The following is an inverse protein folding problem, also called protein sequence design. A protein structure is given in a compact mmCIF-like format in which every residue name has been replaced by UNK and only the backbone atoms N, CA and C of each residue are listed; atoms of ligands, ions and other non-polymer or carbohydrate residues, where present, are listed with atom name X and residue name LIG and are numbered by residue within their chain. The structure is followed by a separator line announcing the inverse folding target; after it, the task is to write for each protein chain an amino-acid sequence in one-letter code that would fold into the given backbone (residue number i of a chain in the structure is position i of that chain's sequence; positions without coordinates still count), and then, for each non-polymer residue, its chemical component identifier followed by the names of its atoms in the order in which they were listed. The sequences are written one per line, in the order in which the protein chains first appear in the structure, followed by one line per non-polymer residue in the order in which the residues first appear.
data_IF_943993103900
#
_entry.id   IF_943993103900
#
_cell.length_a   1.000
_cell.length_b   1.000
_cell.length_c   1.000
_cell.angle_alpha   90.00
_cell.angle_beta   90.00
_cell.angle_gamma   90.00
#
_symmetry.space_group_name_H-M   'P 1'
#
loop_
_entity.id
_entity.type
_entity.pdbx_description
1 polymer ?
#
# COMPACT_ATOMS: atom_id res chain seq x y z
N UNK A 1 18.90 70.62 16.95
CA UNK A 1 20.37 71.28 17.40
C UNK A 1 20.58 72.75 16.40
N UNK A 2 19.91 73.82 16.79
CA UNK A 2 20.32 74.95 16.30
C UNK A 2 21.58 75.44 16.56
N UNK A 3 22.15 76.09 15.80
CA UNK A 3 23.33 76.80 16.00
C UNK A 3 22.81 78.36 16.48
N UNK A 4 23.02 78.28 17.95
CA UNK A 4 22.26 79.34 18.40
C UNK A 4 23.36 80.61 17.55
N UNK A 5 21.89 81.51 17.25
CA UNK A 5 22.63 82.68 16.61
C UNK A 5 23.23 83.69 17.56
N UNK A 6 23.13 83.09 18.45
CA UNK A 6 23.81 84.18 19.97
C UNK A 6 25.62 83.71 19.75
N UNK A 7 25.57 82.34 19.69
CA UNK A 7 27.07 81.81 19.80
C UNK A 7 28.20 82.45 18.36
N UNK A 8 27.41 82.83 17.02
CA UNK A 8 27.47 83.37 15.79
C UNK A 8 27.96 84.79 15.76
N UNK A 9 26.80 85.30 16.33
CA UNK A 9 26.89 86.59 16.93
C UNK A 9 28.34 86.96 18.28
N UNK A 10 28.39 86.38 19.02
CA UNK A 10 29.75 86.11 20.03
C UNK A 10 30.92 86.11 19.46
N UNK A 11 31.43 85.14 18.47
CA UNK A 11 31.94 85.12 17.41
C UNK A 11 32.53 86.23 16.72
N UNK A 12 31.75 86.64 15.53
CA UNK A 12 31.71 88.17 15.06
C UNK A 12 31.96 89.29 15.92
N UNK A 13 31.50 89.37 17.15
CA UNK A 13 31.76 90.53 18.06
C UNK A 13 33.17 90.53 18.98
N UNK A 14 33.62 89.20 19.20
CA UNK A 14 35.04 88.87 19.54
C UNK A 14 36.18 89.14 18.48
N UNK A 15 35.95 88.67 16.88
CA UNK A 15 36.95 89.22 15.90
C UNK A 15 36.80 90.79 15.41
N UNK A 16 35.54 91.61 15.67
CA UNK A 16 35.77 93.03 15.60
C UNK A 16 36.13 94.20 16.94
N UNK A 17 36.06 93.25 18.18
CA UNK A 17 37.06 93.90 19.29
C UNK A 17 38.54 93.05 19.21
N UNK A 18 38.72 92.17 18.40
CA UNK A 18 39.99 91.80 18.17
C UNK A 18 40.82 93.06 16.75
N UNK A 19 40.03 93.65 16.26
CA UNK A 19 39.91 94.19 14.99
C UNK A 19 40.37 95.36 15.61
N UNK A 20 39.40 96.15 16.39
CA UNK A 20 39.45 97.64 17.29
C UNK A 20 40.58 97.97 18.18
N UNK A 21 41.44 96.55 19.12
CA UNK A 21 42.54 96.05 19.55
C UNK A 21 43.83 96.41 18.66
N UNK A 22 43.66 95.56 17.47
CA UNK A 22 44.92 96.22 16.57
C UNK A 22 44.55 97.31 16.05
N UNK A 23 43.61 98.13 16.00
CA UNK A 23 43.56 99.16 15.52
C UNK A 23 44.13 100.20 16.53
N UNK A 24 43.78 100.06 17.78
CA UNK A 24 44.03 100.85 18.81
C UNK A 24 45.77 100.70 19.37
N UNK A 25 46.38 99.44 19.04
CA UNK A 25 47.79 99.23 19.31
C UNK A 25 48.78 100.16 19.03
N UNK A 26 49.16 100.73 20.29
CA UNK A 26 50.81 101.47 19.69
C UNK A 26 51.45 100.51 20.01
N UNK A 27 53.05 100.83 18.99
CA UNK A 27 54.32 100.01 19.43
C UNK A 27 55.14 100.26 20.53
N UNK A 28 55.05 99.08 20.65
CA UNK A 28 55.59 99.08 22.62
C UNK A 28 56.95 98.09 22.09
N UNK A 29 57.86 98.48 22.59
CA UNK A 29 58.88 97.39 22.44
C UNK A 29 59.80 96.79 24.00
N UNK A 30 58.60 97.09 24.88
CA UNK A 30 59.42 96.71 26.06
C UNK A 30 58.92 95.87 27.03
N UNK A 31 57.55 95.53 26.84
CA UNK A 31 56.73 94.30 27.70
C UNK A 31 57.32 93.01 26.56
N UNK A 32 57.69 91.75 27.52
CA UNK A 32 58.05 90.59 27.60
C UNK A 32 56.65 89.37 26.61
N UNK A 33 55.73 89.83 27.08
CA UNK A 33 54.06 89.37 27.03
C UNK A 33 53.54 89.81 25.58
N UNK A 34 54.77 90.56 24.82
CA UNK A 34 53.81 91.10 23.38
C UNK A 34 54.81 90.54 22.18
N UNK A 35 53.91 90.00 21.42
CA UNK A 35 54.09 89.49 20.23
C UNK A 35 53.91 90.94 18.86
N UNK A 36 55.33 90.73 18.32
CA UNK A 36 55.26 91.57 16.78
C UNK A 36 54.71 91.40 15.74
N UNK A 37 53.35 91.63 15.60
CA UNK A 37 52.82 91.33 14.26
C UNK A 37 52.74 92.57 12.80
N UNK A 38 52.74 92.19 11.86
CA UNK A 38 52.68 93.24 11.23
C UNK A 38 50.89 93.47 11.08
N UNK A 39 50.03 94.56 11.03
CA UNK A 39 48.92 95.32 11.77
C UNK A 39 47.94 95.21 10.33
N UNK A 40 48.85 95.73 9.09
CA UNK A 40 47.62 95.11 7.93
C UNK A 40 47.87 93.76 7.78
N UNK A 41 48.70 92.89 7.90
CA UNK A 41 48.57 91.20 7.67
C UNK A 41 47.44 90.84 8.80
N UNK A 42 47.22 91.50 9.81
CA UNK A 42 46.10 90.60 10.93
C UNK A 42 45.21 91.41 10.88
N UNK A 43 44.63 92.48 9.81
CA UNK A 43 43.74 93.31 10.17
C UNK A 43 42.82 92.50 8.49
N UNK A 44 43.82 92.09 7.61
CA UNK A 44 43.20 91.86 6.43
C UNK A 44 43.04 89.86 6.75
N UNK A 45 43.42 89.23 7.76
CA UNK A 45 43.11 88.18 8.01
C UNK A 45 41.74 87.89 8.95
N UNK A 46 41.59 88.94 9.91
CA UNK A 46 40.60 89.39 10.07
C UNK A 46 39.31 89.65 9.54
N UNK A 47 39.37 90.25 8.81
CA UNK A 47 38.77 90.77 7.53
C UNK A 47 38.30 89.74 6.85
N UNK A 48 38.95 89.00 6.41
CA UNK A 48 38.53 87.65 5.58
C UNK A 48 37.95 86.74 6.80
N UNK A 49 38.48 86.80 7.85
CA UNK A 49 37.67 85.80 8.36
C UNK A 49 35.65 86.28 9.17
N UNK A 50 36.12 87.70 9.01
CA UNK A 50 34.45 88.29 9.26
C UNK A 50 33.65 88.14 7.79
N UNK A 51 34.40 88.03 6.82
CA UNK A 51 33.58 87.93 5.66
C UNK A 51 33.54 86.28 5.47
N UNK A 52 34.02 85.27 5.38
CA UNK A 52 33.85 84.31 5.17
C UNK A 52 33.10 82.93 6.49
N UNK A 53 33.07 83.50 7.48
CA UNK A 53 32.77 82.61 8.59
C UNK A 53 31.26 82.84 8.48
N UNK A 54 30.02 83.90 8.42
CA UNK A 54 28.91 83.23 8.47
C UNK A 54 28.57 82.54 6.83
N UNK A 55 29.05 83.01 5.61
CA UNK A 55 29.30 81.96 4.96
C UNK A 55 28.79 80.18 5.08
N UNK A 56 30.05 80.11 5.55
CA UNK A 56 30.79 78.92 6.44
C UNK A 56 29.71 78.29 7.18
N UNK A 57 28.87 78.67 8.15
CA UNK A 57 28.24 78.51 8.86
C UNK A 57 26.95 78.46 8.00
N UNK A 58 26.16 79.23 7.56
CA UNK A 58 24.89 79.36 7.06
C UNK A 58 25.19 77.89 5.59
N UNK A 59 26.30 77.65 5.30
CA UNK A 59 26.30 76.12 4.52
C UNK A 59 26.15 75.12 5.14
N UNK A 60 26.59 75.44 6.34
CA UNK A 60 26.42 74.20 7.40
C UNK A 60 25.60 74.17 8.11
N UNK A 61 24.59 74.98 8.50
CA UNK A 61 23.23 75.01 8.54
C UNK A 61 22.62 74.29 7.33
N UNK A 62 22.49 74.70 5.89
CA UNK A 62 21.90 74.09 5.08
C UNK A 62 22.06 72.15 5.03
N UNK A 63 23.58 72.28 4.60
CA UNK A 63 23.83 70.50 5.22
C UNK A 63 23.00 70.11 6.05
N UNK A 64 23.10 70.46 7.38
CA UNK A 64 22.70 69.93 8.15
C UNK A 64 21.07 69.48 8.12
N UNK A 65 20.22 70.60 7.72
CA UNK A 65 18.91 70.62 7.17
C UNK A 65 18.13 69.76 5.97
N UNK A 66 19.51 70.04 5.01
CA UNK A 66 19.08 68.77 4.29
C UNK A 66 18.87 67.20 4.75
N UNK A 67 20.52 66.61 4.87
CA UNK A 67 20.59 65.94 5.91
C UNK A 67 19.09 65.51 7.36
N UNK A 68 18.77 66.40 7.93
CA UNK A 68 17.91 65.81 8.41
C UNK A 68 16.22 65.41 7.83
N UNK A 69 16.33 66.05 6.79
CA UNK A 69 15.39 66.04 5.62
C UNK A 69 15.35 64.95 5.32
N UNK A 70 16.62 64.27 4.81
CA UNK A 70 17.12 63.05 3.87
C UNK A 70 17.08 61.96 4.88
N UNK A 71 17.24 62.20 6.11
CA UNK A 71 17.03 61.01 7.45
C UNK A 71 15.34 60.91 7.16
N UNK A 72 14.77 61.90 7.37
CA UNK A 72 13.64 61.63 8.03
C UNK A 72 12.36 61.00 6.82
N UNK A 73 13.11 61.21 5.63
CA UNK A 73 12.32 60.85 3.86
C UNK A 73 13.21 59.50 3.61
N UNK A 74 14.01 59.39 4.05
CA UNK A 74 14.43 57.42 4.36
C UNK A 74 14.07 56.74 5.10
N UNK A 75 13.38 57.43 6.57
CA UNK A 75 13.09 56.79 7.87
C UNK A 75 11.37 56.33 7.08
N UNK A 76 10.92 57.12 6.17
CA UNK A 76 9.58 57.00 5.77
C UNK A 76 9.90 56.35 4.66
N UNK A 77 10.46 55.85 3.67
CA UNK A 77 10.02 55.11 2.52
C UNK A 77 10.68 53.75 3.02
N UNK A 78 11.70 53.68 4.21
CA UNK A 78 12.06 52.51 4.85
C UNK A 78 10.77 51.58 5.28
N UNK A 79 10.37 52.45 6.00
CA UNK A 79 9.09 51.89 6.75
C UNK A 79 7.99 51.46 5.85
N UNK A 80 7.46 52.38 4.63
CA UNK A 80 6.69 51.67 3.64
C UNK A 80 7.08 51.11 2.98
N UNK A 81 8.53 50.54 2.69
CA UNK A 81 8.84 49.15 1.87
C UNK A 81 9.03 48.30 2.80
N UNK A 82 8.78 48.45 4.41
CA UNK A 82 8.97 47.24 4.92
C UNK A 82 7.44 46.80 5.23
N UNK A 83 6.44 47.83 5.32
CA UNK A 83 5.19 47.16 5.63
C UNK A 83 4.47 46.85 4.56
N UNK A 84 5.17 47.35 3.15
CA UNK A 84 4.52 46.96 1.72
C UNK A 84 5.25 45.16 1.57
N UNK A 85 6.37 45.11 1.84
CA UNK A 85 7.34 43.51 1.87
C UNK A 85 6.53 42.62 3.26
N UNK A 86 6.16 43.11 4.36
CA UNK A 86 5.48 42.20 5.35
C UNK A 86 3.88 42.03 4.88
N UNK A 87 3.54 42.70 4.16
CA UNK A 87 1.78 42.90 3.50
C UNK A 87 2.48 41.90 2.30
N UNK A 88 2.83 41.92 1.73
CA UNK A 88 3.22 40.90 0.44
C UNK A 88 3.67 39.17 0.70
N UNK A 89 4.47 39.40 2.12
CA UNK A 89 5.05 38.20 2.58
C UNK A 89 3.89 37.55 3.67
N UNK A 90 2.64 38.14 3.76
CA UNK A 90 1.42 37.95 4.81
C UNK A 90 0.22 36.99 4.02
N UNK A 91 0.30 38.10 2.28
CA UNK A 91 -0.31 37.70 1.14
C UNK A 91 -0.31 35.93 0.72
N UNK A 92 1.30 36.23 0.43
CA UNK A 92 1.58 34.83 -0.10
C UNK A 92 1.72 33.53 1.08
N UNK A 93 1.93 33.73 2.11
CA UNK A 93 1.49 32.96 3.05
C UNK A 93 0.29 32.34 3.40
N UNK A 94 -0.55 33.49 3.08
CA UNK A 94 -2.32 33.36 3.17
C UNK A 94 -2.76 31.87 1.86
N UNK A 95 -1.87 32.71 0.65
CA UNK A 95 -2.19 32.11 -0.47
C UNK A 95 -1.65 30.57 -0.57
N UNK A 96 -0.57 30.57 0.07
CA UNK A 96 -0.12 29.04 0.09
C UNK A 96 -0.31 28.56 0.61
N UNK A 97 -0.76 28.65 1.86
CA UNK A 97 -1.89 27.90 3.00
C UNK A 97 -3.46 27.61 1.92
N UNK A 98 -3.36 28.40 1.74
CA UNK A 98 -5.15 28.02 0.77
C UNK A 98 -4.82 26.89 -0.26
N UNK A 99 -3.79 27.20 -1.25
CA UNK A 99 -3.44 25.76 -1.85
C UNK A 99 -2.99 24.86 -1.06
N UNK A 100 -2.42 24.81 -0.29
CA UNK A 100 -1.95 23.64 0.39
C UNK A 100 -3.38 23.10 1.04
N UNK A 101 -4.14 23.78 1.37
CA UNK A 101 -5.59 22.99 1.61
C UNK A 101 -6.73 22.49 1.10
N UNK A 102 -6.53 22.80 -0.36
CA UNK A 102 -7.08 22.54 -1.42
C UNK A 102 -6.34 21.52 -1.93
N UNK A 103 -4.64 21.21 -2.00
CA UNK A 103 -4.62 19.98 -2.42
C UNK A 103 -4.29 19.13 -1.59
N UNK A 104 -4.55 19.09 -0.52
CA UNK A 104 -5.49 18.30 0.71
C UNK A 104 -6.32 17.80 0.92
N UNK A 105 -7.38 18.78 0.37
CA UNK A 105 -8.62 18.34 0.72
C UNK A 105 -9.28 17.16 -0.79
N UNK A 106 -8.34 17.59 -2.13
CA UNK A 106 -8.21 16.12 -3.22
C UNK A 106 -7.40 15.20 -2.90
N UNK A 107 -6.23 15.26 -2.46
CA UNK A 107 -5.45 14.25 -1.77
C UNK A 107 -6.64 13.65 -0.98
N UNK A 108 -7.09 14.10 -0.20
CA UNK A 108 -8.61 13.16 0.70
C UNK A 108 -9.63 12.50 0.07
N UNK A 109 -10.26 13.46 -1.14
CA UNK A 109 -11.29 12.82 -2.39
C UNK A 109 -10.51 11.77 -2.68
N UNK A 110 -9.50 11.76 -3.58
CA UNK A 110 -8.36 10.98 -4.22
C UNK A 110 -8.37 9.27 -3.16
N UNK A 111 -7.68 9.79 -1.89
CA UNK A 111 -7.96 8.69 -1.14
C UNK A 111 -9.28 8.03 -0.77
N UNK A 112 -9.86 8.74 -0.29
CA UNK A 112 -11.40 8.00 -0.10
C UNK A 112 -12.08 7.32 -1.57
N UNK A 113 -12.10 8.08 -2.54
CA UNK A 113 -12.25 7.53 -3.71
C UNK A 113 -11.51 6.30 -4.50
N UNK A 114 -10.19 5.94 -3.99
CA UNK A 114 -9.65 5.21 -3.82
C UNK A 114 -10.06 3.76 -3.00
N UNK A 115 -10.03 3.86 -1.48
CA UNK A 115 -10.81 2.88 -0.81
C UNK A 115 -12.14 2.74 -1.09
N UNK A 116 -12.73 3.08 -0.92
CA UNK A 116 -13.70 2.84 -2.24
C UNK A 116 -13.67 2.03 -3.06
N UNK A 117 -13.15 2.12 -4.40
CA UNK A 117 -13.22 0.74 -5.36
C UNK A 117 -12.27 -0.17 -4.63
N UNK A 118 -11.00 -0.09 -3.98
CA UNK A 118 -10.99 -1.35 -3.33
C UNK A 118 -11.33 -1.90 -2.43
N UNK A 119 -12.71 -1.45 -1.53
CA UNK A 119 -13.71 -1.72 -0.63
C UNK A 119 -14.87 -2.65 -1.74
N UNK A 120 -15.14 -1.95 -3.03
CA UNK A 120 -15.81 -2.30 -3.88
C UNK A 120 -15.54 -3.68 -4.82
N UNK A 121 -13.75 -3.87 -4.40
CA UNK A 121 -13.13 -4.36 -5.35
C UNK A 121 -12.98 -5.99 -4.65
N UNK A 122 -12.95 -5.58 -3.56
CA UNK A 122 -12.55 -6.82 -2.35
C UNK A 122 -14.26 -7.14 -2.24
N UNK A 123 -14.83 -6.83 -2.07
CA UNK A 123 -16.32 -7.05 -2.09
C UNK A 123 -16.54 -8.19 -3.04
N UNK A 124 -16.53 -7.54 -4.25
CA UNK A 124 -17.07 -8.23 -5.70
C UNK A 124 -15.66 -9.54 -6.10
N UNK A 125 -14.50 -9.66 -5.00
CA UNK A 125 -14.05 -10.97 -5.39
C UNK A 125 -14.23 -11.74 -4.38
N UNK A 126 -14.80 -11.30 -3.40
CA UNK A 126 -15.25 -12.19 -2.10
C UNK A 126 -16.86 -13.08 -2.90
N UNK A 127 -17.76 -12.15 -2.75
CA UNK A 127 -19.02 -13.01 -3.47
C UNK A 127 -18.51 -13.38 -4.67
N UNK A 128 -17.53 -13.10 -5.86
CA UNK A 128 -17.47 -13.97 -7.24
C UNK A 128 -16.79 -15.66 -6.18
N UNK A 129 -15.65 -15.63 -5.24
CA UNK A 129 -15.03 -16.48 -5.11
C UNK A 129 -16.14 -17.30 -4.32
N UNK A 130 -17.31 -17.06 -3.45
CA UNK A 130 -18.18 -17.46 -2.42
C UNK A 130 -18.96 -18.18 -3.92
N UNK A 131 -19.32 -17.67 -4.78
CA UNK A 131 -20.20 -18.23 -6.30
C UNK A 131 -19.36 -19.24 -6.29
N UNK A 132 -18.10 -19.29 -6.71
CA UNK A 132 -17.39 -20.59 -7.12
C UNK A 132 -17.66 -21.51 -6.47
N UNK A 133 -16.92 -21.48 -4.97
CA UNK A 133 -16.98 -22.37 -3.74
C UNK A 133 -18.60 -23.06 -4.00
N UNK A 134 -19.51 -22.36 -4.19
CA UNK A 134 -21.07 -22.58 -3.96
C UNK A 134 -21.55 -23.94 -5.26
N UNK A 135 -20.86 -23.07 -6.47
CA UNK A 135 -20.74 -24.20 -7.67
C UNK A 135 -19.72 -24.94 -7.67
N UNK A 136 -18.70 -25.05 -7.30
CA UNK A 136 -17.89 -26.64 -7.07
C UNK A 136 -18.05 -27.48 -6.32
N UNK A 137 -19.39 -26.57 -4.95
CA UNK A 137 -19.37 -27.91 -4.25
C UNK A 137 -20.80 -28.61 -4.63
N UNK A 138 -21.70 -27.97 -5.61
CA UNK A 138 -22.69 -28.51 -5.44
C UNK A 138 -22.17 -29.56 -7.21
N UNK A 139 -21.18 -29.04 -7.94
CA UNK A 139 -20.91 -30.03 -9.00
C UNK A 139 -20.24 -31.85 -8.00
N UNK A 140 -19.35 -31.14 -7.34
CA UNK A 140 -18.76 -31.94 -6.56
C UNK A 140 -19.90 -33.26 -5.48
N UNK A 141 -20.97 -32.48 -5.14
CA UNK A 141 -21.96 -33.54 -5.01
C UNK A 141 -22.80 -34.26 -6.10
N UNK A 142 -22.82 -33.83 -6.82
CA UNK A 142 -23.78 -34.32 -7.95
C UNK A 142 -22.84 -34.98 -8.75
N UNK A 143 -21.34 -35.05 -8.36
CA UNK A 143 -20.23 -36.38 -8.84
C UNK A 143 -20.50 -37.41 -8.04
N UNK A 144 -20.31 -37.24 -6.62
CA UNK A 144 -20.07 -38.39 -5.58
C UNK A 144 -21.64 -39.19 -5.68
N UNK A 145 -22.83 -38.37 -5.91
CA UNK A 145 -24.33 -38.93 -5.86
C UNK A 145 -24.17 -40.22 -7.03
N UNK A 146 -23.86 -39.33 -8.04
CA UNK A 146 -23.41 -40.17 -9.51
C UNK A 146 -22.33 -41.37 -9.38
N UNK A 147 -21.27 -41.45 -8.73
CA UNK A 147 -20.23 -42.03 -8.33
C UNK A 147 -20.58 -43.37 -7.20
N UNK A 148 -21.71 -42.90 -6.27
CA UNK A 148 -22.46 -43.63 -4.82
C UNK A 148 -23.44 -44.71 -6.17
N UNK A 149 -24.00 -44.27 -7.07
CA UNK A 149 -25.56 -44.84 -7.95
C UNK A 149 -24.39 -45.86 -8.43
N UNK A 150 -22.97 -45.56 -9.37
CA UNK A 150 -22.20 -46.12 -10.38
C UNK A 150 -21.68 -47.30 -9.95
N UNK A 151 -21.40 -47.26 -8.05
CA UNK A 151 -20.95 -47.93 -6.79
C UNK A 151 -22.21 -49.18 -6.84
N UNK A 152 -23.24 -48.61 -6.57
CA UNK A 152 -24.21 -49.78 -5.87
C UNK A 152 -25.12 -50.31 -7.11
N UNK A 153 -24.92 -50.03 -8.18
CA UNK A 153 -25.44 -50.84 -9.31
C UNK A 153 -23.95 -51.51 -9.53
N UNK A 154 -23.19 -51.78 -9.33
CA UNK A 154 -21.83 -52.55 -9.90
C UNK A 154 -21.81 -53.51 -8.69
N UNK A 155 -21.57 -53.35 -7.24
CA UNK A 155 -21.73 -54.31 -5.82
C UNK A 155 -23.68 -55.10 -6.28
N UNK A 156 -24.38 -54.80 -6.84
CA UNK A 156 -25.61 -55.27 -7.34
C UNK A 156 -25.22 -56.51 -8.22
N UNK A 157 -24.78 -55.85 -9.81
CA UNK A 157 -23.87 -57.16 -10.13
C UNK A 157 -23.54 -58.12 -10.08
N UNK A 158 -22.07 -57.94 -9.45
CA UNK A 158 -21.32 -58.46 -8.84
C UNK A 158 -22.05 -59.74 -7.54
N UNK A 159 -22.88 -59.52 -6.79
CA UNK A 159 -23.77 -60.14 -6.11
C UNK A 159 -24.66 -61.33 -6.64
N UNK A 160 -25.08 -60.52 -7.86
CA UNK A 160 -25.91 -61.47 -8.66
C UNK A 160 -25.25 -62.40 -9.40
N UNK A 161 -24.18 -62.18 -10.17
CA UNK A 161 -22.85 -62.92 -10.60
C UNK A 161 -22.27 -63.79 -9.33
N UNK A 162 -22.21 -63.52 -8.50
CA UNK A 162 -21.46 -64.62 -7.23
C UNK A 162 -22.54 -65.59 -6.79
N UNK A 163 -23.66 -65.03 -6.79
CA UNK A 163 -25.50 -66.00 -6.37
C UNK A 163 -25.52 -67.24 -7.24
N UNK A 164 -25.28 -66.44 -8.90
CA UNK A 164 -25.75 -67.46 -9.72
C UNK A 164 -24.63 -68.13 -10.02
N UNK A 165 -23.64 -68.25 -9.64
CA UNK A 165 -22.22 -69.13 -9.70
C UNK A 165 -22.47 -70.14 -8.58
N UNK A 166 -22.28 -69.52 -8.01
CA UNK A 166 -22.78 -71.08 -6.36
C UNK A 166 -23.63 -71.98 -6.58
N UNK A 167 -25.11 -70.94 -7.03
CA UNK A 167 -26.14 -71.97 -7.46
C UNK A 167 -25.86 -73.12 -8.52
N UNK A 168 -24.94 -72.40 -9.53
CA UNK A 168 -24.89 -73.50 -10.83
C UNK A 168 -23.86 -74.37 -10.36
N UNK A 169 -22.86 -73.89 -9.06
CA UNK A 169 -21.93 -75.34 -8.83
C UNK A 169 -22.38 -76.20 -8.20
N UNK A 170 -23.40 -75.91 -7.33
CA UNK A 170 -24.56 -76.66 -6.64
C UNK A 170 -25.30 -77.25 -7.01
N UNK A 171 -26.06 -76.94 -8.35
CA UNK A 171 -26.70 -77.69 -9.12
C UNK A 171 -25.89 -78.74 -9.99
N UNK A 172 -24.56 -78.34 -9.89
CA UNK A 172 -23.89 -79.63 -11.47
C UNK A 172 -23.53 -80.44 -10.36
N UNK A 173 -22.86 -80.43 -8.78
CA UNK A 173 -22.76 -81.45 -7.87
C UNK A 173 -24.40 -81.92 -7.52
N UNK A 174 -25.49 -81.25 -7.07
CA UNK A 174 -26.37 -82.47 -7.31
C UNK A 174 -26.72 -83.28 -8.50
N UNK A 175 -27.15 -82.47 -9.70
CA UNK A 175 -26.70 -83.81 -10.93
C UNK A 175 -25.71 -84.87 -11.01
N UNK A 176 -24.94 -84.30 -10.63
CA UNK A 176 -23.97 -85.35 -10.61
C UNK A 176 -23.82 -86.59 -9.22
N UNK A 177 -24.55 -86.26 -8.43
CA UNK A 177 -25.13 -87.30 -7.41
C UNK A 177 -25.92 -88.17 -7.47
N UNK A 178 -27.32 -87.47 -8.52
CA UNK A 178 -28.19 -87.77 -8.67
C UNK A 178 -27.73 -89.00 -10.29
N UNK A 179 -27.12 -88.23 -10.97
CA UNK A 179 -26.39 -89.13 -12.08
C UNK A 179 -25.95 -90.49 -12.02
N UNK A 180 -25.06 -90.56 -10.37
CA UNK A 180 -24.40 -91.66 -10.07
C UNK A 180 -24.94 -92.37 -9.03
N UNK A 181 -26.28 -91.88 -8.49
CA UNK A 181 -27.27 -92.75 -7.91
C UNK A 181 -28.03 -93.59 -9.12
N UNK A 182 -28.40 -93.26 -10.47
CA UNK A 182 -29.23 -93.38 -11.06
C UNK A 182 -28.72 -94.59 -12.04
N UNK A 183 -27.03 -94.44 -11.86
CA UNK A 183 -26.27 -95.48 -12.97
C UNK A 183 -26.28 -96.25 -11.58
N UNK A 184 -25.74 -96.77 -10.42
CA UNK A 184 -25.63 -97.03 -9.92
C UNK A 184 -26.98 -98.17 -9.52
N UNK A 185 -27.95 -97.26 -9.18
CA UNK A 185 -29.60 -98.35 -9.16
C UNK A 185 -29.51 -98.83 -10.69
N UNK A 186 -29.47 -98.84 -11.57
CA UNK A 186 -29.51 -99.00 -12.61
C UNK A 186 -28.37 -100.16 -13.10
N UNK A 187 -27.01 -100.31 -12.69
CA UNK A 187 -26.54 -101.48 -12.29
C UNK A 187 -26.84 -102.85 -11.45
N UNK A 188 -27.65 -101.69 -10.02
CA UNK A 188 -28.69 -102.80 -9.47
C UNK A 188 -29.33 -103.56 -9.84
N UNK A 189 -30.04 -103.01 -10.53
CA UNK A 189 -31.35 -103.24 -11.56
C UNK A 189 -30.97 -104.69 -12.59
N UNK A 190 -29.49 -104.28 -13.34
CA UNK A 190 -29.23 -105.05 -14.06
C UNK A 190 -28.30 -106.29 -13.68
N UNK A 191 -27.96 -106.01 -12.61
CA UNK A 191 -27.28 -107.36 -11.56
C UNK A 191 -28.21 -108.28 -11.43
N UNK A 192 -29.72 -107.68 -10.64
CA UNK A 192 -30.84 -108.22 -10.42
C UNK A 192 -31.48 -109.13 -11.47
N UNK A 193 -31.79 -108.52 -12.59
CA UNK A 193 -32.41 -109.29 -13.61
C UNK A 193 -31.57 -110.51 -14.15
N UNK A 194 -30.03 -110.09 -14.16
CA UNK A 194 -28.80 -111.03 -15.03
C UNK A 194 -29.04 -112.01 -13.93
N UNK A 195 -29.11 -112.18 -12.81
CA UNK A 195 -29.03 -113.51 -11.42
C UNK A 195 -30.87 -113.53 -11.61
N UNK A 196 -31.69 -112.92 -12.18
CA UNK A 196 -33.19 -114.08 -12.23
C UNK A 196 -32.56 -114.92 -13.72
N UNK A 197 -32.14 -114.24 -14.66
CA UNK A 197 -31.91 -115.07 -15.91
C UNK A 197 -31.14 -116.58 -15.53
N UNK A 198 -29.73 -116.39 -15.07
CA UNK A 198 -28.80 -117.27 -14.45
C UNK A 198 -29.68 -118.25 -13.47
N UNK A 199 -30.77 -118.00 -13.07
CA UNK A 199 -31.61 -118.98 -12.14
C UNK A 199 -32.38 -119.31 -12.92
N UNK A 200 -33.01 -118.89 -14.01
CA UNK A 200 -33.81 -119.59 -15.02
C UNK A 200 -32.68 -120.81 -15.62
N UNK A 201 -31.54 -119.89 -16.55
CA UNK A 201 -31.05 -121.21 -16.92
C UNK A 201 -30.40 -122.37 -16.29
N UNK A 202 -30.42 -122.21 -14.74
CA UNK A 202 -29.77 -123.19 -14.02
C UNK A 202 -30.77 -123.96 -13.81
N UNK A 203 -32.65 -123.64 -13.33
CA UNK A 203 -33.65 -124.00 -13.85
C UNK A 203 -33.49 -125.33 -15.03
N UNK A 204 -33.50 -124.37 -15.80
CA UNK A 204 -33.85 -125.35 -17.10
C UNK A 204 -32.66 -126.39 -17.56
N UNK A 205 -31.25 -126.06 -16.93
CA UNK A 205 -29.85 -127.04 -17.21
C UNK A 205 -30.24 -128.54 -16.34
N UNK A 206 -31.12 -127.58 -15.04
CA UNK A 206 -31.29 -129.02 -13.90
C UNK A 206 -32.69 -130.11 -14.68
N UNK A 207 -33.32 -129.37 -15.40
CA UNK A 207 -34.73 -129.67 -15.79
C UNK A 207 -34.41 -130.85 -17.05
N UNK A 208 -33.50 -130.61 -18.01
CA UNK A 208 -32.87 -130.68 -18.86
C UNK A 208 -31.93 -132.44 -18.56
N UNK A 209 -31.15 -131.63 -17.88
CA UNK A 209 -30.11 -133.14 -17.02
C UNK A 209 -31.48 -134.47 -16.45
N UNK A 210 -32.22 -133.70 -15.87
CA UNK A 210 -33.31 -134.75 -14.80
C UNK A 210 -34.02 -135.36 -16.48
N UNK A 211 -34.28 -134.86 -16.99
CA UNK A 211 -35.31 -135.73 -18.50
C UNK A 211 -34.41 -136.54 -19.06
N UNK A 212 -32.62 -136.54 -19.41
CA UNK A 212 -32.03 -136.82 -19.80
C UNK A 212 -31.49 -137.95 -19.04
N UNK A 213 -31.84 -137.67 -17.66
CA UNK A 213 -31.67 -138.97 -16.37
C UNK A 213 -32.88 -140.25 -16.32
N UNK A 214 -33.98 -139.46 -16.57
CA UNK A 214 -34.63 -140.17 -17.03
C UNK A 214 -34.87 -141.23 -18.50
N UNK A 215 -34.52 -140.37 -19.24
CA UNK A 215 -34.12 -141.17 -21.02
C UNK A 215 -33.17 -141.98 -20.50
N UNK A 216 -32.04 -142.19 -20.20
CA UNK A 216 -30.94 -143.10 -19.49
C UNK A 216 -31.57 -144.47 -18.97
N UNK A 217 -32.54 -144.10 -18.02
CA UNK A 217 -33.13 -145.02 -17.28
C UNK A 217 -33.93 -145.90 -18.03
N UNK A 218 -34.20 -145.44 -19.85
CA UNK A 218 -35.43 -145.89 -20.10
C UNK A 218 -34.64 -146.30 -21.32
N UNK A 219 -33.28 -146.54 -21.58
CA UNK A 219 -32.60 -147.56 -22.64
C UNK A 219 -32.13 -148.88 -21.72
#
# INVERSE_FOLDING_TARGET
MAINGSSVEQCLAIIRELSDTVDSARKTLINSDACVVSRSLMQDRLAQLENFLPEALLQAEGIIREDAALRAQTAQDCSEALTGAQNRAKQMIAEAQDQVSQAQAEVRKAGENAQRIVQEAQQRAQDDANRLIQQANQEAAAIRAKAEQDRDEMVSHENVYRVATVEAEELRESTRKELMQIRQSTFDYLDNVMGEVDRCLNSLSNDIRMERGELNNHR
#
